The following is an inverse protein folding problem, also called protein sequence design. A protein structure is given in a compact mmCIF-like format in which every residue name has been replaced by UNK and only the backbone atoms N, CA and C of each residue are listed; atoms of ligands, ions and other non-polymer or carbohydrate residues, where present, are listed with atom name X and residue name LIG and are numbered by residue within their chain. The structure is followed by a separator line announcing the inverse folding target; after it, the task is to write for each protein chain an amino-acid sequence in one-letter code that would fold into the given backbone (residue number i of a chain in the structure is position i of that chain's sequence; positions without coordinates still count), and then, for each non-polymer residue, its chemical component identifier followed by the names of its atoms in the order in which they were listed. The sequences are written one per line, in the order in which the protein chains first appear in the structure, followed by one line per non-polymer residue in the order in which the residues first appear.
data_IF_345450371423
#
_entry.id   IF_345450371423
#
_cell.length_a   1.000
_cell.length_b   1.000
_cell.length_c   1.000
_cell.angle_alpha   90.00
_cell.angle_beta   90.00
_cell.angle_gamma   90.00
#
_symmetry.space_group_name_H-M   'P 1'
#
loop_
_entity.id
_entity.type
_entity.pdbx_description
1 polymer ?
#
# COMPACT_ATOMS: atom_id res chain seq x y z
N UNK A 1 2.06 9.73 -9.13
CA UNK A 1 1.12 8.65 -9.60
C UNK A 1 0.58 8.04 -7.81
N UNK A 2 -0.93 7.83 -7.98
CA UNK A 2 -1.12 7.49 -6.08
C UNK A 2 -1.47 5.83 -6.64
N UNK A 3 0.06 5.08 -5.20
CA UNK A 3 -0.45 4.02 -5.28
C UNK A 3 -0.23 3.39 -3.80
N UNK A 4 -1.29 2.10 -3.94
CA UNK A 4 -1.25 1.53 -2.35
C UNK A 4 -1.14 -0.14 -2.30
N UNK A 5 0.43 0.37 -1.02
CA UNK A 5 1.18 -0.44 -0.93
C UNK A 5 0.57 -1.42 0.24
N UNK A 6 0.28 -2.35 0.24
CA UNK A 6 -0.17 -3.28 1.31
C UNK A 6 0.73 -4.38 1.80
N UNK A 7 0.79 -4.28 3.08
CA UNK A 7 1.61 -5.41 3.86
C UNK A 7 1.46 -6.64 3.99
N UNK A 8 1.67 -7.56 3.48
CA UNK A 8 0.95 -8.90 3.40
C UNK A 8 2.07 -9.68 4.66
N UNK A 9 3.39 -9.32 5.26
CA UNK A 9 4.47 -10.02 5.69
C UNK A 9 5.41 -11.01 4.95
N UNK A 10 6.09 -11.61 5.75
CA UNK A 10 7.11 -12.20 5.31
C UNK A 10 6.26 -13.84 5.04
N UNK A 11 6.92 -14.91 4.35
CA UNK A 11 6.77 -16.28 4.10
C UNK A 11 6.06 -16.78 2.25
N UNK A 12 5.90 -18.29 2.61
CA UNK A 12 5.50 -18.27 1.32
C UNK A 12 4.08 -18.37 1.27
N UNK A 13 3.23 -18.50 2.59
CA UNK A 13 2.30 -18.44 2.65
C UNK A 13 1.53 -16.56 2.49
N UNK A 14 2.61 -15.98 2.83
CA UNK A 14 2.08 -14.04 2.39
C UNK A 14 2.14 -14.16 0.75
N UNK A 15 3.14 -14.73 0.28
CA UNK A 15 3.08 -14.60 -1.23
C UNK A 15 1.68 -15.62 -1.65
N UNK A 16 1.45 -16.45 -1.24
CA UNK A 16 0.16 -16.68 -1.69
C UNK A 16 -1.01 -16.20 -1.88
N UNK A 17 -0.45 -15.46 -0.42
CA UNK A 17 -2.19 -14.69 -0.50
C UNK A 17 -2.25 -13.59 -1.17
N UNK A 18 -1.15 -12.60 -1.41
CA UNK A 18 -0.64 -11.89 -2.24
C UNK A 18 -0.57 -11.83 -3.50
N UNK A 19 -0.30 -13.05 -3.94
CA UNK A 19 -1.12 -13.76 -5.41
C UNK A 19 -2.19 -13.64 -5.96
N UNK A 20 -3.50 -14.30 -4.74
CA UNK A 20 -4.55 -14.43 -4.71
C UNK A 20 -5.23 -12.39 -4.94
N UNK A 21 -4.55 -11.69 -4.31
CA UNK A 21 -5.06 -10.34 -4.18
C UNK A 21 -4.93 -9.88 -5.43
N UNK A 22 -3.84 -10.11 -6.01
CA UNK A 22 -3.45 -9.24 -7.09
C UNK A 22 -3.66 -9.87 -8.06
N UNK A 23 -4.52 -11.17 -8.33
CA UNK A 23 -4.97 -11.70 -8.96
C UNK A 23 -7.19 -10.75 -9.59
N UNK A 24 -7.44 -10.70 -8.30
CA UNK A 24 -8.43 -9.95 -7.64
C UNK A 24 -8.60 -8.72 -8.37
N UNK A 25 -7.10 -7.80 -7.98
CA UNK A 25 -7.22 -6.43 -8.39
C UNK A 25 -7.38 -6.54 -10.20
N UNK A 26 -6.22 -7.40 -10.69
CA UNK A 26 -6.49 -7.31 -11.71
C UNK A 26 -7.96 -7.79 -12.64
N UNK A 27 -8.43 -8.47 -11.79
CA UNK A 27 -10.35 -8.76 -12.52
C UNK A 27 -10.57 -7.78 -12.29
N UNK A 28 -10.23 -6.97 -11.29
CA UNK A 28 -11.03 -5.80 -11.41
C UNK A 28 -10.50 -4.39 -12.32
N UNK A 29 -9.68 -4.70 -12.93
CA UNK A 29 -9.41 -3.62 -14.23
C UNK A 29 -8.42 -2.91 -13.39
N UNK A 30 -7.65 -3.01 -12.46
CA UNK A 30 -6.36 -2.84 -11.66
C UNK A 30 -4.96 -3.06 -11.79
N UNK A 31 -4.45 -1.90 -11.97
CA UNK A 31 -2.95 -2.34 -12.30
C UNK A 31 -2.63 -2.70 -10.97
N UNK A 32 -2.02 -3.96 -10.81
CA UNK A 32 -1.33 -4.73 -9.57
C UNK A 32 -0.45 -5.70 -9.82
N UNK A 33 0.96 -5.51 -8.60
CA UNK A 33 2.01 -6.14 -9.02
C UNK A 33 2.13 -6.72 -7.54
N UNK A 34 3.12 -7.43 -7.35
CA UNK A 34 3.90 -7.84 -6.00
C UNK A 34 5.34 -7.40 -6.48
N UNK A 35 5.67 -6.70 -4.97
CA UNK A 35 7.09 -6.49 -4.96
C UNK A 35 7.63 -7.29 -3.85
N UNK A 36 9.06 -6.98 -3.32
CA UNK A 36 9.59 -8.28 -2.43
C UNK A 36 9.77 -8.86 -2.64
N UNK A 37 10.67 -9.90 -1.59
CA UNK A 37 10.79 -11.36 -1.99
C UNK A 37 11.04 -12.19 -0.60
N UNK A 38 12.31 -13.07 -0.35
CA UNK A 38 12.27 -14.08 0.78
C UNK A 38 11.90 -13.87 2.26
N UNK A 39 12.00 -12.11 2.55
CA UNK A 39 11.73 -11.71 3.69
C UNK A 39 10.91 -10.40 3.93
N UNK A 40 9.69 -10.34 2.98
CA UNK A 40 8.62 -9.55 2.67
C UNK A 40 8.04 -9.58 1.15
N UNK A 41 7.00 -9.57 1.79
CA UNK A 41 5.74 -9.25 0.44
C UNK A 41 4.98 -8.67 0.74
N UNK A 42 5.19 -7.79 -0.40
CA UNK A 42 3.96 -6.30 -0.54
C UNK A 42 3.49 -6.67 -1.97
N UNK A 43 1.99 -6.23 -2.02
CA UNK A 43 1.10 -5.84 -2.72
C UNK A 43 0.96 -4.78 -3.22
N UNK A 44 1.58 -3.94 -4.49
CA UNK A 44 1.33 -2.73 -4.96
C UNK A 44 0.31 -2.24 -5.80
N UNK A 45 -0.76 -1.84 -5.80
CA UNK A 45 -2.00 -1.10 -6.78
C UNK A 45 -1.53 -0.02 -7.17
N UNK A 46 -0.74 0.42 -8.71
CA UNK A 46 -1.45 1.57 -9.12
C UNK A 46 -2.58 1.92 -9.57
N UNK A 47 -2.95 3.28 -9.49
CA UNK A 47 -3.91 4.15 -10.03
C UNK A 47 -3.69 5.34 -10.89
N UNK A 48 -4.86 5.27 -11.54
CA UNK A 48 -4.45 6.25 -12.75
C UNK A 48 -4.87 8.15 -11.14
N UNK A 49 -3.97 8.40 -12.49
CA UNK A 49 -3.71 10.27 -11.66
C UNK A 49 -5.20 11.25 -11.64
N UNK A 50 -6.01 10.19 -12.28
CA UNK A 50 -7.65 10.80 -12.47
C UNK A 50 -8.40 10.82 -10.90
N UNK A 51 -9.48 11.28 -10.81
CA UNK A 51 -10.40 11.90 -9.49
C UNK A 51 -10.73 10.19 -9.02
N UNK A 52 -11.57 9.64 -10.56
CA UNK A 52 -11.91 8.37 -10.19
C UNK A 52 -10.37 6.78 -9.20
N UNK A 53 -9.50 7.25 -9.62
CA UNK A 53 -8.22 6.54 -9.17
C UNK A 53 -8.13 6.92 -8.10
N UNK A 54 -8.52 8.11 -7.15
CA UNK A 54 -7.99 8.88 -6.24
C UNK A 54 -8.70 8.43 -5.27
N UNK A 55 -9.97 8.13 -5.87
CA UNK A 55 -11.33 7.60 -5.21
C UNK A 55 -11.14 6.24 -4.87
N UNK A 56 -10.98 5.41 -5.84
CA UNK A 56 -10.65 4.21 -5.85
C UNK A 56 -9.42 3.43 -4.98
N UNK A 57 -8.55 4.37 -4.54
CA UNK A 57 -7.42 3.78 -3.76
C UNK A 57 -7.61 4.19 -2.11
N UNK A 58 -8.81 4.79 -2.40
CA UNK A 58 -9.53 5.44 -0.82
C UNK A 58 -10.98 4.49 -0.48
N UNK A 59 -11.28 4.05 -1.63
CA UNK A 59 -11.94 2.72 -1.22
C UNK A 59 -11.49 1.46 -1.16
N UNK A 60 -10.47 1.35 -2.06
CA UNK A 60 -9.63 0.12 -1.49
C UNK A 60 -8.76 -0.15 0.00
N UNK A 61 -8.28 1.31 0.36
CA UNK A 61 -7.69 1.51 1.79
C UNK A 61 -8.84 1.09 2.78
N UNK A 62 -9.93 1.64 2.30
CA UNK A 62 -10.97 1.24 3.94
C UNK A 62 -11.06 -0.16 4.00
N UNK A 63 -11.32 -0.77 2.58
CA UNK A 63 -12.01 -1.86 2.55
C UNK A 63 -10.87 -3.05 3.21
N UNK A 64 -9.51 -2.84 2.94
CA UNK A 64 -8.24 -3.32 3.53
C UNK A 64 -8.08 -2.87 4.97
N UNK A 65 -8.31 -2.12 5.65
CA UNK A 65 -8.33 -1.85 7.48
C UNK A 65 -9.42 -2.11 7.27
N UNK A 66 -10.70 -2.97 7.26
CA UNK A 66 -11.84 -3.17 7.75
C UNK A 66 -11.15 -5.13 7.85
N UNK A 67 -10.52 -5.22 6.37
CA UNK A 67 -10.09 -6.85 6.85
C UNK A 67 -8.73 -7.32 7.73
N UNK A 68 -8.55 -5.73 8.43
CA UNK A 68 -7.25 -5.61 8.83
C UNK A 68 -6.21 -6.29 8.47
N UNK A 69 -5.73 -5.85 7.40
CA UNK A 69 -4.50 -5.28 6.69
C UNK A 69 -4.31 -4.47 6.63
N UNK A 70 -2.76 -3.85 6.66
CA UNK A 70 -1.79 -2.94 6.92
C UNK A 70 -1.30 -2.29 5.46
N UNK A 71 -2.35 -1.43 5.04
CA UNK A 71 -2.37 -0.48 4.10
C UNK A 71 -1.95 0.79 3.97
N UNK A 72 -1.00 1.18 2.99
CA UNK A 72 -0.66 2.50 3.17
C UNK A 72 -0.56 3.38 1.34
N UNK A 73 -1.49 4.30 1.84
CA UNK A 73 -1.51 4.82 0.27
C UNK A 73 -0.16 5.74 0.09
N UNK A 74 0.61 5.67 -0.96
CA UNK A 74 1.78 6.62 -1.68
C UNK A 74 0.88 7.23 -2.67
N UNK A 75 1.61 8.13 -2.77
CA UNK A 75 1.40 9.32 -4.05
C UNK A 75 2.87 9.87 -4.55
N UNK A 76 3.48 9.50 -5.97
CA UNK A 76 4.73 10.14 -6.18
C UNK A 76 4.49 10.92 -7.01
N UNK A 77 4.44 11.93 -6.08
CA UNK A 77 4.09 13.40 -5.89
C UNK A 77 4.37 14.26 -4.72
N UNK A 78 5.24 14.81 -4.38
CA UNK A 78 5.51 15.74 -2.98
C UNK A 78 4.45 15.69 -2.17
N UNK A 79 4.80 15.11 -1.08
CA UNK A 79 4.19 14.98 -0.19
C UNK A 79 4.81 13.98 0.67
N UNK A 80 6.59 13.56 0.62
CA UNK A 80 7.18 13.19 1.40
C UNK A 80 7.48 13.94 2.71
N UNK A 81 6.68 15.01 3.61
CA UNK A 81 7.18 15.78 4.50
C UNK A 81 5.50 15.64 5.48
N UNK A 82 6.42 14.96 6.66
CA UNK A 82 5.27 15.68 8.07
C UNK A 82 4.44 14.97 8.58
N UNK A 83 4.81 13.83 8.91
CA UNK A 83 4.26 13.02 10.02
C UNK A 83 5.16 11.80 10.44
N UNK A 84 5.73 11.79 10.76
CA UNK A 84 6.64 10.89 11.33
C UNK A 84 7.76 11.11 12.34
N UNK A 85 8.11 12.33 12.54
CA UNK A 85 9.28 12.84 13.09
C UNK A 85 8.91 12.32 14.51
N UNK A 86 9.30 11.57 15.01
CA UNK A 86 9.26 11.13 16.70
C UNK A 86 9.37 12.03 17.65
N UNK A 87 8.76 12.53 18.24
CA UNK A 87 9.08 13.37 19.77
C UNK A 87 10.33 12.83 20.19
N UNK A 88 11.31 13.96 20.06
CA UNK A 88 12.56 13.34 21.20
C UNK A 88 13.94 13.88 20.59
N UNK A 89 14.19 15.02 20.58
CA UNK A 89 15.07 16.20 20.37
C UNK A 89 14.82 17.07 21.83
N UNK A 90 15.18 16.46 22.83
CA UNK A 90 15.85 17.32 24.14
C UNK A 90 17.71 17.41 23.82
N UNK A 91 17.35 19.51 23.33
CA UNK A 91 18.66 19.86 22.57
C UNK A 91 18.78 20.91 24.63
N UNK A 92 19.27 20.83 25.42
CA UNK A 92 19.34 21.69 26.62
C UNK A 92 20.68 22.23 26.44
N UNK A 93 21.10 23.50 25.94
CA UNK A 93 22.63 23.86 26.58
C UNK A 93 23.94 24.06 27.21
#
# INVERSE_FOLDING_TARGET
MPRLVIDVGPGDTARATAHQMKDGFTEHGLKAHIEGGENETRIVVEFPYDREGRESAIALKMKLSEAGLDARLETTGQYGEETGGETGGEYTV
#
